data_IF_683765993715
#
_entry.id   IF_683765993715
#
_cell.length_a   1.000
_cell.length_b   1.000
_cell.length_c   1.000
_cell.angle_alpha   90.00
_cell.angle_beta   90.00
_cell.angle_gamma   90.00
#
_symmetry.space_group_name_H-M   'P 1'
#
loop_
_entity.id
_entity.type
_entity.pdbx_description
1 polymer ?
#
# COMPACT_ATOMS: atom_id res chain seq x y z
N UNK A 1 -9.17 19.17 24.81
CA UNK A 1 -10.64 17.88 24.72
C UNK A 1 -10.24 17.73 23.48
N UNK A 2 -9.39 16.90 23.26
CA UNK A 2 -9.03 15.97 21.72
C UNK A 2 -9.19 15.11 21.83
N UNK A 3 -10.43 14.50 21.49
CA UNK A 3 -10.92 12.89 21.43
C UNK A 3 -9.96 12.11 20.40
N UNK A 4 -8.54 11.52 20.38
CA UNK A 4 -7.66 10.90 20.07
C UNK A 4 -8.53 9.81 19.33
N UNK A 5 -9.41 9.44 18.09
CA UNK A 5 -9.53 8.90 17.58
C UNK A 5 -8.77 7.33 17.54
N UNK A 6 -9.00 6.26 17.59
CA UNK A 6 -8.47 5.34 17.29
C UNK A 6 -9.10 4.72 16.38
N UNK A 7 -8.31 4.75 14.97
CA UNK A 7 -8.30 3.81 13.87
C UNK A 7 -8.74 2.47 14.01
N UNK A 8 -9.88 1.79 14.22
CA UNK A 8 -10.71 0.54 14.30
C UNK A 8 -9.81 -0.63 13.10
N UNK A 9 -9.15 -1.39 13.52
CA UNK A 9 -8.79 -2.24 12.51
C UNK A 9 -10.37 -3.03 12.57
N UNK A 10 -11.11 -3.67 11.32
CA UNK A 10 -11.94 -4.14 11.36
C UNK A 10 -12.01 -5.51 12.23
N UNK A 11 -13.19 -5.30 13.19
CA UNK A 11 -13.12 -6.69 14.05
C UNK A 11 -13.22 -7.98 13.05
N UNK A 12 -13.53 -8.08 12.52
CA UNK A 12 -13.39 -9.78 11.71
C UNK A 12 -12.32 -10.01 11.37
N UNK A 13 -11.21 -8.90 11.02
CA UNK A 13 -9.98 -9.25 9.95
C UNK A 13 -9.09 -9.48 11.61
N UNK A 14 -9.10 -9.19 12.89
CA UNK A 14 -8.46 -8.90 13.76
C UNK A 14 -9.11 -10.40 14.56
N UNK A 15 -10.23 -10.93 14.96
CA UNK A 15 -11.13 -12.10 14.77
C UNK A 15 -10.53 -13.56 14.55
N UNK A 16 -10.06 -12.93 13.13
CA UNK A 16 -9.61 -14.54 12.06
C UNK A 16 -8.12 -14.37 12.35
N UNK A 17 -7.31 -13.35 12.84
CA UNK A 17 -5.84 -13.65 13.15
C UNK A 17 -5.85 -13.87 14.48
N UNK A 18 -6.67 -13.51 15.20
CA UNK A 18 -6.50 -13.97 16.63
C UNK A 18 -7.35 -15.60 16.60
N UNK A 19 -8.20 -16.07 15.95
CA UNK A 19 -7.95 -17.45 15.67
C UNK A 19 -7.03 -18.63 15.00
N UNK A 20 -6.31 -18.30 14.20
CA UNK A 20 -5.52 -18.73 13.91
C UNK A 20 -4.34 -18.67 14.60
N UNK A 21 -4.10 -17.72 15.55
CA UNK A 21 -2.89 -17.74 16.55
C UNK A 21 -3.27 -18.62 17.59
N UNK A 22 -4.14 -19.10 18.00
CA UNK A 22 -4.15 -19.51 19.04
C UNK A 22 -4.69 -21.28 19.06
N UNK A 23 -5.39 -21.70 18.09
CA UNK A 23 -5.57 -22.99 17.59
C UNK A 23 -4.44 -23.45 16.73
N UNK A 24 -4.39 -22.61 16.15
CA UNK A 24 -3.56 -23.22 14.25
C UNK A 24 -1.90 -23.53 14.72
N UNK A 25 -1.65 -23.08 15.86
CA UNK A 25 0.09 -23.32 15.76
C UNK A 25 0.04 -25.36 15.66
N UNK A 26 -0.78 -25.72 16.83
CA UNK A 26 -0.45 -27.14 16.86
C UNK A 26 -0.46 -27.87 15.74
N UNK A 27 -2.17 -27.40 15.59
CA UNK A 27 -3.00 -27.96 14.09
C UNK A 27 -1.72 -27.91 12.67
N UNK A 28 -1.32 -26.74 12.45
CA UNK A 28 -0.03 -26.13 11.24
C UNK A 28 1.04 -27.05 11.54
N UNK A 29 1.84 -27.25 12.49
CA UNK A 29 2.58 -27.91 13.09
C UNK A 29 2.63 -29.32 12.49
N UNK A 30 1.34 -30.06 13.17
CA UNK A 30 1.22 -31.22 12.95
C UNK A 30 0.53 -31.40 11.12
N UNK A 31 0.20 -30.75 10.27
CA UNK A 31 0.20 -30.55 9.44
C UNK A 31 0.89 -30.62 8.73
N UNK A 32 2.56 -29.57 8.87
CA UNK A 32 3.46 -29.59 8.62
C UNK A 32 4.72 -30.29 8.69
N UNK A 33 4.21 -31.17 9.83
CA UNK A 33 5.12 -32.79 9.93
C UNK A 33 4.91 -33.93 8.86
N UNK A 34 3.79 -33.98 8.16
CA UNK A 34 2.85 -34.69 7.27
C UNK A 34 3.87 -34.43 6.30
N UNK A 35 3.74 -33.44 5.84
CA UNK A 35 4.51 -32.31 4.39
C UNK A 35 5.50 -32.59 4.70
N UNK A 36 6.68 -32.41 5.41
CA UNK A 36 8.44 -32.57 5.85
C UNK A 36 8.66 -34.13 5.19
N UNK A 37 7.38 -35.55 5.52
CA UNK A 37 7.62 -36.37 5.24
C UNK A 37 8.03 -37.12 3.66
N UNK A 38 7.09 -35.80 2.47
CA UNK A 38 6.61 -35.88 1.40
C UNK A 38 7.86 -34.44 0.65
N UNK A 39 9.02 -34.47 1.28
CA UNK A 39 10.33 -33.81 0.06
C UNK A 39 9.61 -32.66 -0.53
N UNK A 40 8.78 -32.12 -0.17
CA UNK A 40 8.07 -30.54 -0.80
C UNK A 40 9.14 -29.59 -0.27
N UNK A 41 10.18 -28.84 -1.95
CA UNK A 41 11.13 -28.06 -1.40
C UNK A 41 10.77 -26.94 -0.25
N UNK A 42 11.24 -26.40 0.47
CA UNK A 42 11.04 -24.93 1.78
C UNK A 42 9.98 -25.70 2.89
N UNK A 43 9.13 -26.66 2.92
CA UNK A 43 8.23 -27.22 4.25
C UNK A 43 9.45 -27.39 5.32
N UNK A 44 10.41 -28.12 5.31
CA UNK A 44 11.18 -28.35 6.40
C UNK A 44 11.73 -26.97 7.21
N UNK A 45 12.40 -25.74 6.05
CA UNK A 45 12.60 -24.94 6.32
C UNK A 45 11.70 -24.05 7.33
N UNK A 46 10.56 -23.91 6.90
CA UNK A 46 9.19 -23.82 7.64
C UNK A 46 9.21 -24.33 8.89
N UNK A 47 9.22 -25.53 8.69
CA UNK A 47 8.93 -26.59 9.98
C UNK A 47 10.10 -25.82 11.18
N UNK A 48 11.34 -26.03 10.56
CA UNK A 48 12.40 -25.86 11.35
C UNK A 48 12.60 -24.72 12.03
N UNK A 49 12.10 -23.42 11.33
CA UNK A 49 11.76 -22.13 11.92
C UNK A 49 10.39 -21.77 13.18
N UNK A 50 9.45 -22.95 12.57
CA UNK A 50 8.26 -23.07 13.46
C UNK A 50 8.41 -23.69 14.98
N UNK A 51 9.57 -24.60 14.82
CA UNK A 51 9.78 -25.56 15.91
C UNK A 51 11.04 -24.82 17.08
N UNK A 52 11.24 -23.30 16.01
CA UNK A 52 12.76 -22.79 16.69
C UNK A 52 12.54 -22.26 17.75
N UNK A 53 13.38 -22.32 19.22
CA UNK A 53 12.78 -21.95 20.30
C UNK A 53 12.85 -20.64 20.74
N UNK A 54 13.40 -19.74 19.56
CA UNK A 54 12.92 -18.56 20.00
C UNK A 54 11.83 -17.20 19.62
N UNK A 55 11.25 -18.21 18.24
CA UNK A 55 9.97 -17.81 17.78
C UNK A 55 8.49 -18.65 18.95
N UNK A 56 9.33 -19.91 19.15
CA UNK A 56 8.28 -20.39 20.65
C UNK A 56 8.00 -19.56 21.63
N UNK A 57 9.14 -18.86 22.16
CA UNK A 57 9.17 -17.98 23.53
C UNK A 57 8.80 -16.74 23.11
N UNK A 58 9.13 -16.03 21.51
CA UNK A 58 7.69 -14.91 21.27
C UNK A 58 6.43 -15.23 20.92
N UNK A 59 5.97 -16.65 20.66
CA UNK A 59 4.77 -16.62 20.47
C UNK A 59 3.97 -16.76 21.56
N UNK A 60 4.96 -17.24 22.85
CA UNK A 60 4.09 -17.40 24.34
C UNK A 60 4.26 -15.68 25.10
N UNK A 61 5.43 -15.17 24.82
CA UNK A 61 4.99 -13.82 24.99
C UNK A 61 3.67 -13.12 24.22
N UNK A 62 3.78 -12.70 22.93
CA UNK A 62 2.53 -12.86 22.06
C UNK A 62 1.04 -12.74 22.81
N UNK A 63 1.00 -14.50 23.39
CA UNK A 63 -0.33 -14.85 24.04
C UNK A 63 -0.58 -14.26 25.19
N UNK A 64 0.71 -13.82 25.97
CA UNK A 64 0.45 -13.83 27.11
C UNK A 64 0.47 -12.04 27.16
N UNK A 65 1.10 -11.37 26.52
CA UNK A 65 0.62 -10.02 26.25
C UNK A 65 -0.25 -9.72 25.40
N UNK A 66 -1.21 -10.70 24.88
CA UNK A 66 -2.48 -10.72 24.28
C UNK A 66 -4.22 -10.94 25.48
N UNK A 67 -3.24 -12.15 26.15
CA UNK A 67 -4.14 -12.17 27.08
C UNK A 67 -4.33 -11.06 28.52
N UNK A 68 -2.98 -10.48 28.30
CA UNK A 68 -3.74 -8.84 29.37
C UNK A 68 -4.15 -7.73 28.87
N UNK A 69 -4.13 -7.93 27.53
CA UNK A 69 -4.61 -6.86 26.87
C UNK A 69 -5.89 -7.06 27.04
N UNK A 70 -6.23 -8.11 26.64
CA UNK A 70 -8.17 -8.43 26.49
C UNK A 70 -8.79 -8.33 28.17
N UNK A 71 -7.49 -8.42 29.13
CA UNK A 71 -8.27 -8.29 30.53
C UNK A 71 -7.88 -6.92 31.20
N UNK A 72 -7.22 -6.16 30.49
CA UNK A 72 -6.84 -4.93 30.82
C UNK A 72 -6.95 -4.49 32.35
N UNK A 73 -5.49 -5.05 33.02
CA UNK A 73 -5.76 -4.80 34.54
C UNK A 73 -5.91 -3.26 34.90
N UNK A 74 -6.75 -3.41 36.09
CA UNK A 74 -7.07 -2.14 36.20
C UNK A 74 -6.13 -1.85 37.66
N UNK A 75 -5.17 -0.97 37.61
CA UNK A 75 -4.31 -0.67 39.08
C UNK A 75 -5.72 -0.27 40.39
N UNK A 76 -5.42 -1.14 41.56
CA UNK A 76 -5.97 -0.60 42.64
C UNK A 76 -5.69 0.60 43.48
N UNK A 77 -4.38 1.38 42.77
CA UNK A 77 -4.15 2.76 43.45
C UNK A 77 -3.47 2.64 42.21
N UNK A 78 -3.24 4.06 41.61
CA UNK A 78 -2.23 4.89 41.37
C UNK A 78 -1.09 5.02 41.94
N UNK A 79 -1.21 5.34 43.27
CA UNK A 79 0.24 5.91 44.19
C UNK A 79 0.60 4.94 45.12
N UNK A 80 0.69 3.57 44.79
CA UNK A 80 1.04 2.81 45.86
C UNK A 80 2.72 3.32 46.52
N UNK A 81 3.51 3.74 45.45
CA UNK A 81 4.53 4.04 46.06
C UNK A 81 4.18 5.47 47.32
N UNK A 82 3.70 6.39 47.22
CA UNK A 82 3.12 7.37 48.03
C UNK A 82 2.15 6.60 49.50
N UNK A 83 1.53 5.35 49.59
CA UNK A 83 1.25 5.07 50.49
C UNK A 83 1.82 3.92 51.26
N UNK A 84 2.97 3.40 50.70
CA UNK A 84 4.32 2.49 51.09
C UNK A 84 5.02 3.56 51.82
N UNK A 85 5.26 4.74 51.12
CA UNK A 85 6.08 5.65 52.54
C UNK A 85 5.40 6.19 53.47
N UNK A 86 3.91 6.63 53.35
CA UNK A 86 2.87 6.83 54.70
C UNK A 86 3.04 5.91 55.85
N UNK A 87 2.67 4.54 54.81
CA UNK A 87 2.85 3.16 56.37
C UNK A 87 4.14 3.73 57.15
N UNK A 88 5.72 3.41 56.16
CA UNK A 88 6.92 3.67 56.90
C UNK A 88 6.83 4.34 57.77
N UNK A 89 5.56 5.99 57.87
CA UNK A 89 6.15 6.99 58.22
C UNK A 89 5.36 6.81 59.64
N UNK A 90 3.88 6.27 59.95
CA UNK A 90 3.32 5.84 60.59
C UNK A 90 3.71 5.04 61.03
N UNK A 91 4.54 4.11 61.23
CA UNK A 91 4.77 2.57 61.67
C UNK A 91 6.15 3.22 62.41
N UNK A 92 6.54 4.68 62.44
CA UNK A 92 8.02 5.14 62.93
C UNK A 92 7.21 5.60 64.58
N UNK A 93 5.81 5.55 65.16
CA UNK A 93 5.49 5.97 65.93
C UNK A 93 5.00 5.48 66.94
N UNK A 94 4.69 3.55 66.16
CA UNK A 94 3.99 2.81 67.17
C UNK A 94 5.38 1.57 67.63
N UNK A 95 5.21 1.34 69.33
CA UNK A 95 5.92 0.29 69.81
C UNK A 95 6.32 -0.88 68.49
N UNK A 96 7.77 -1.32 69.25
CA UNK A 96 8.66 -2.15 68.18
C UNK A 96 8.12 -3.36 68.87
N UNK A 97 6.92 -3.97 67.92
CA UNK A 97 6.41 -5.03 68.14
C UNK A 97 7.61 -6.16 66.61
N UNK A 98 8.29 -7.16 66.52
CA UNK A 98 8.40 -7.99 65.85
C UNK A 98 8.11 -7.83 64.38
N UNK A 99 7.00 -8.10 64.40
CA UNK A 99 6.30 -7.63 62.33
C UNK A 99 5.73 -6.46 62.20
N UNK A 100 5.98 -5.25 63.24
CA UNK A 100 6.41 -3.63 62.49
C UNK A 100 7.68 -3.81 62.37
N UNK A 101 8.63 -4.69 62.88
CA UNK A 101 10.10 -4.50 62.52
C UNK A 101 10.61 -5.21 61.03
N UNK A 102 9.34 -5.91 60.95
CA UNK A 102 9.60 -7.37 59.69
C UNK A 102 8.91 -5.97 58.61
N UNK A 103 7.05 -6.13 58.81
CA UNK A 103 6.92 -5.32 57.89
C UNK A 103 7.85 -3.56 57.49
N UNK A 104 8.34 -2.84 58.17
CA UNK A 104 8.95 -1.73 57.99
C UNK A 104 10.51 -1.92 57.15
N UNK A 105 11.03 -3.61 57.34
CA UNK A 105 12.35 -3.76 57.02
C UNK A 105 11.94 -4.37 55.07
N UNK A 106 10.67 -4.49 55.02
CA UNK A 106 9.64 -5.08 53.60
C UNK A 106 9.86 -3.98 52.95
N UNK A 107 9.24 -2.82 53.71
CA UNK A 107 8.49 -1.86 52.73
C UNK A 107 9.72 -0.92 52.50
N UNK A 108 11.01 -0.93 53.34
CA UNK A 108 12.27 -0.27 52.86
C UNK A 108 13.28 -0.65 51.96
N UNK A 109 12.97 -1.62 51.67
CA UNK A 109 13.49 -2.91 50.69
C UNK A 109 13.90 -1.83 49.12
N UNK A 110 15.06 -1.34 48.85
CA UNK A 110 15.04 -0.96 47.69
C UNK A 110 14.44 -1.74 46.30
N UNK A 111 14.05 -3.03 46.19
CA UNK A 111 13.39 -4.00 45.17
C UNK A 111 12.17 -3.55 45.21
N UNK A 112 11.90 -3.98 46.74
CA UNK A 112 10.35 -3.64 46.56
C UNK A 112 9.19 -1.98 46.30
N UNK A 113 10.59 -0.85 46.73
CA UNK A 113 10.31 0.44 46.19
C UNK A 113 10.54 0.73 44.99
N UNK A 114 11.42 0.12 44.21
CA UNK A 114 11.47 0.16 42.57
C UNK A 114 10.23 -0.97 41.89
N UNK A 115 10.01 -1.64 42.04
CA UNK A 115 8.60 -2.31 41.98
C UNK A 115 7.22 -1.37 42.06
N UNK A 116 6.99 -1.03 43.50
CA UNK A 116 6.31 0.23 43.46
C UNK A 116 6.68 1.05 42.47
N UNK A 117 6.88 2.43 41.99
CA UNK A 117 7.41 3.49 41.45
C UNK A 117 7.16 2.56 39.92
N UNK A 118 7.36 1.38 39.47
CA UNK A 118 7.29 0.70 38.26
C UNK A 118 5.49 0.76 37.86
N UNK A 119 5.04 0.67 39.33
CA UNK A 119 3.79 0.01 39.32
C UNK A 119 2.93 1.54 38.90
N UNK A 120 3.72 2.41 39.72
CA UNK A 120 2.64 3.72 39.30
C UNK A 120 3.22 4.58 38.44
N UNK A 121 4.07 4.17 37.75
CA UNK A 121 4.67 4.59 36.32
C UNK A 121 3.62 4.31 35.54
N UNK A 122 3.15 2.89 35.31
CA UNK A 122 2.57 2.44 34.68
C UNK A 122 0.88 2.39 34.14
N UNK A 123 0.48 2.65 35.64
CA UNK A 123 -0.54 2.85 36.58
C UNK A 123 -1.15 3.97 35.69
N UNK A 124 -0.16 5.30 36.00
CA UNK A 124 -0.57 6.72 35.39
C UNK A 124 -0.49 6.69 34.09
N UNK A 125 0.17 5.85 33.30
CA UNK A 125 0.39 5.91 32.05
C UNK A 125 1.69 6.96 31.30
N UNK A 126 2.81 7.13 32.14
CA UNK A 126 3.74 8.16 32.48
C UNK A 126 4.60 7.52 31.70
N UNK A 127 4.68 6.52 30.77
CA UNK A 127 5.61 5.56 29.97
C UNK A 127 5.67 6.29 28.92
N UNK A 128 5.12 6.77 28.29
CA UNK A 128 5.10 7.69 27.26
C UNK A 128 6.01 8.64 27.25
N UNK A 129 7.04 8.88 26.32
CA UNK A 129 7.83 10.07 25.86
C UNK A 129 7.43 11.47 25.84
N UNK A 130 7.73 12.12 26.48
CA UNK A 130 7.46 13.50 27.07
C UNK A 130 7.90 14.34 25.63
N UNK A 131 6.36 14.62 24.83
CA UNK A 131 6.55 15.33 23.77
C UNK A 131 6.65 16.66 23.80
N UNK A 132 7.86 17.52 23.22
CA UNK A 132 8.09 18.99 23.47
C UNK A 132 6.49 19.39 23.55
N UNK A 133 6.17 20.56 23.83
CA UNK A 133 4.69 21.76 23.65
C UNK A 133 4.68 21.42 22.11
N UNK A 134 3.88 21.90 21.68
CA UNK A 134 3.32 22.32 20.12
C UNK A 134 3.85 23.47 20.65
N UNK A 135 3.91 24.47 19.55
CA UNK A 135 4.10 25.91 19.07
C UNK A 135 2.92 26.71 19.32
N UNK A 136 2.58 27.89 20.15
CA UNK A 136 1.16 28.38 20.02
C UNK A 136 0.49 29.15 18.70
N UNK A 137 1.56 28.96 17.74
CA UNK A 137 1.10 29.16 16.13
C UNK A 137 0.87 27.96 14.95
N UNK A 138 0.50 26.68 14.98
CA UNK A 138 0.25 25.96 14.34
C UNK A 138 -0.94 26.44 13.47
N UNK A 139 -0.67 26.30 12.15
CA UNK A 139 -2.13 27.00 11.60
C UNK A 139 -3.23 25.38 11.95
N UNK A 140 -4.49 26.15 12.18
CA UNK A 140 -5.23 24.68 12.45
C UNK A 140 -5.83 23.62 10.94
N UNK A 141 -4.96 24.09 9.81
CA UNK A 141 -5.16 24.01 8.67
C UNK A 141 -3.70 23.01 7.88
N UNK A 142 -3.21 22.86 8.81
CA UNK A 142 -1.28 22.52 8.35
C UNK A 142 -1.47 20.50 8.35
N UNK A 143 -2.08 19.95 7.23
CA UNK A 143 -2.40 18.89 6.25
C UNK A 143 -0.76 17.99 7.23
N UNK A 144 -0.72 16.54 7.66
CA UNK A 144 -0.27 15.93 8.08
C UNK A 144 0.35 15.44 6.79
N UNK A 145 2.26 15.96 6.80
CA UNK A 145 3.32 15.43 5.94
C UNK A 145 3.80 14.52 6.81
N UNK A 146 4.66 13.72 5.13
CA UNK A 146 4.84 12.08 5.55
C UNK A 146 6.23 12.31 5.03
N UNK A 147 7.16 12.22 5.00
CA UNK A 147 8.61 12.03 5.05
C UNK A 147 8.76 10.61 4.49
N UNK A 148 9.30 10.37 3.22
CA UNK A 148 9.59 8.81 1.76
C UNK A 148 10.55 9.03 1.32
N UNK A 149 11.56 8.06 1.76
CA UNK A 149 12.93 7.39 0.82
C UNK A 149 12.86 6.70 0.32
N UNK A 150 13.03 7.01 -1.06
CA UNK A 150 13.54 5.79 -2.02
C UNK A 150 14.96 6.12 -2.82
N UNK A 151 15.35 4.71 -2.59
CA UNK A 151 16.61 4.65 -3.08
C UNK A 151 16.19 4.64 -4.99
N UNK A 152 17.18 5.87 -5.26
CA UNK A 152 17.43 5.49 -6.75
C UNK A 152 18.47 4.20 -7.06
N UNK A 153 18.27 3.76 -8.17
CA UNK A 153 19.20 3.18 -8.86
C UNK A 153 19.34 3.44 -10.67
N UNK A 154 19.89 2.96 -11.32
CA UNK A 154 19.90 2.88 -12.60
C UNK A 154 18.31 3.25 -13.73
N UNK A 155 17.40 3.12 -12.96
CA UNK A 155 16.17 3.15 -13.68
C UNK A 155 15.26 4.34 -13.14
N UNK A 156 14.34 4.75 -13.91
CA UNK A 156 13.15 5.80 -13.44
C UNK A 156 12.56 5.06 -12.27
N UNK A 157 12.10 6.17 -11.38
CA UNK A 157 11.45 5.58 -9.81
C UNK A 157 9.82 4.82 -10.48
N UNK A 158 9.59 5.08 -11.68
CA UNK A 158 8.39 4.31 -11.65
C UNK A 158 6.82 4.96 -11.19
N UNK A 159 6.75 6.48 -11.25
CA UNK A 159 5.54 7.11 -11.19
C UNK A 159 5.23 8.38 -11.84
N UNK A 160 4.60 9.04 -12.65
CA UNK A 160 4.12 9.85 -13.55
C UNK A 160 3.61 11.20 -12.07
N UNK A 161 4.18 12.47 -12.85
CA UNK A 161 3.55 13.61 -12.08
C UNK A 161 2.77 14.24 -12.80
N UNK A 162 1.71 15.16 -12.32
CA UNK A 162 1.70 16.10 -13.24
C UNK A 162 1.47 17.74 -11.85
N UNK A 163 1.18 18.80 -12.81
CA UNK A 163 0.97 20.16 -12.64
C UNK A 163 -0.73 20.28 -12.12
N UNK A 164 -1.23 20.20 -10.83
CA UNK A 164 -2.44 20.81 -10.43
C UNK A 164 -2.79 22.00 -10.97
N UNK A 165 -4.23 22.00 -11.69
CA UNK A 165 -4.37 23.44 -12.65
C UNK A 165 -4.92 24.63 -11.81
N UNK A 166 -5.43 24.06 -10.43
CA UNK A 166 -6.30 25.47 -10.02
C UNK A 166 -5.01 25.56 -8.85
N UNK A 167 -4.58 24.52 -8.44
CA UNK A 167 -3.67 24.97 -6.95
C UNK A 167 -2.21 25.21 -7.52
N UNK A 168 -1.84 24.60 -8.42
CA UNK A 168 -0.23 24.44 -8.89
C UNK A 168 0.33 23.54 -8.25
N UNK A 169 -0.42 22.96 -7.48
CA UNK A 169 0.71 21.78 -6.87
C UNK A 169 1.23 20.48 -7.52
N UNK A 170 2.36 20.30 -7.31
CA UNK A 170 2.80 18.76 -8.33
C UNK A 170 2.38 17.43 -7.10
N UNK A 171 1.62 17.03 -8.15
CA UNK A 171 0.79 15.77 -7.29
C UNK A 171 1.41 14.56 -8.37
N UNK A 172 1.45 13.37 -7.55
CA UNK A 172 1.53 12.19 -8.36
C UNK A 172 0.43 11.80 -9.21
N UNK A 173 0.51 11.99 -10.50
CA UNK A 173 -0.49 11.48 -11.10
C UNK A 173 -0.33 9.65 -10.94
N UNK A 174 0.02 9.00 -10.62
CA UNK A 174 0.69 7.51 -11.57
C UNK A 174 1.68 6.83 -10.61
N UNK A 175 1.70 5.65 -10.21
CA UNK A 175 2.56 4.71 -10.01
C UNK A 175 2.54 3.83 -10.91
N UNK A 176 3.44 3.39 -11.69
CA UNK A 176 3.67 2.39 -12.64
C UNK A 176 4.15 1.06 -11.96
N UNK A 177 3.48 0.04 -11.71
CA UNK A 177 3.14 -1.07 -11.70
C UNK A 177 4.63 -2.12 -11.45
N UNK A 178 5.45 -2.42 -10.68
CA UNK A 178 6.83 -3.12 -10.63
C UNK A 178 7.90 -2.35 -10.62
N UNK A 179 7.55 -0.74 -10.46
CA UNK A 179 8.49 -0.13 -10.42
C UNK A 179 9.31 0.43 -8.89
N UNK A 180 9.86 1.22 -8.83
CA UNK A 180 10.66 1.50 -7.25
C UNK A 180 9.66 1.94 -7.00
N UNK A 181 8.67 3.54 -7.12
CA UNK A 181 7.56 3.59 -6.39
C UNK A 181 6.72 2.59 -6.01
N UNK A 182 6.43 1.63 -6.68
CA UNK A 182 5.13 0.50 -6.29
C UNK A 182 5.80 -0.36 -5.45
N UNK A 183 6.76 -0.75 -5.90
CA UNK A 183 7.64 -1.84 -4.84
C UNK A 183 7.92 -1.70 -3.57
N UNK A 184 8.11 -0.17 -3.65
CA UNK A 184 8.53 0.99 -1.87
C UNK A 184 7.15 0.83 -1.26
N UNK A 185 5.54 0.76 -2.12
CA UNK A 185 4.56 1.11 -1.21
C UNK A 185 4.66 2.36 -0.46
N UNK A 186 5.79 3.33 -0.89
CA UNK A 186 5.44 4.67 -0.37
C UNK A 186 4.85 5.88 -0.86
N UNK A 187 4.67 5.72 -2.21
CA UNK A 187 3.80 6.53 -2.85
C UNK A 187 2.65 6.20 -3.63
N UNK A 188 1.41 6.84 -3.54
CA UNK A 188 0.67 6.89 -4.44
C UNK A 188 0.02 7.70 -4.91
N UNK A 189 -0.61 7.33 -6.25
CA UNK A 189 -1.56 8.49 -6.94
C UNK A 189 -2.48 8.98 -5.93
N UNK A 190 -2.53 10.66 -6.34
CA UNK A 190 -2.84 11.52 -5.48
C UNK A 190 -1.70 12.11 -4.47
N UNK A 191 -1.13 11.44 -4.40
CA UNK A 191 0.07 12.27 -2.91
C UNK A 191 0.64 13.59 -3.58
N UNK A 192 0.42 14.27 -2.62
CA UNK A 192 0.74 16.38 -3.17
C UNK A 192 2.27 16.42 -2.52
N UNK A 193 3.39 16.11 -3.55
CA UNK A 193 4.40 16.57 -3.33
C UNK A 193 4.92 17.94 -3.08
N UNK A 194 5.54 18.23 -1.82
CA UNK A 194 5.67 19.42 -1.59
C UNK A 194 6.99 20.04 -1.19
N UNK A 195 8.04 19.14 -0.71
CA UNK A 195 9.76 18.86 -1.12
C UNK A 195 10.51 17.67 -1.87
N UNK A 196 11.62 18.28 -2.40
CA UNK A 196 12.05 17.15 -3.06
C UNK A 196 13.56 16.96 -2.53
N UNK A 197 14.45 16.49 -2.10
CA UNK A 197 15.74 16.42 -1.27
C UNK A 197 15.90 17.81 -0.72
N UNK A 198 15.11 18.28 -0.19
CA UNK A 198 15.00 19.12 0.80
C UNK A 198 14.90 20.95 -0.11
N UNK A 199 14.44 20.58 -1.47
CA UNK A 199 14.20 21.97 -1.82
C UNK A 199 12.20 21.89 -2.40
N UNK A 200 11.81 22.99 -1.89
CA UNK A 200 10.29 22.72 -2.02
C UNK A 200 10.00 23.01 -3.77
N UNK A 201 9.13 22.01 -3.90
CA UNK A 201 8.58 21.96 -5.31
C UNK A 201 7.73 22.96 -5.55
N UNK A 202 6.91 24.06 -4.55
CA UNK A 202 5.51 25.23 -4.92
C UNK A 202 6.42 25.96 -5.97
N UNK A 203 5.23 26.01 -6.89
CA UNK A 203 5.64 27.09 -8.16
C UNK A 203 6.08 26.24 -8.95
N UNK A 204 6.93 25.10 -8.89
CA UNK A 204 7.61 24.80 -10.09
C UNK A 204 7.03 23.71 -10.61
N UNK A 205 7.41 23.78 -12.08
CA UNK A 205 6.95 22.59 -13.26
C UNK A 205 7.45 21.45 -13.28
N UNK A 206 6.47 20.12 -13.64
CA UNK A 206 6.75 18.91 -13.61
C UNK A 206 8.25 18.43 -13.86
N UNK A 207 8.69 19.53 -15.15
CA UNK A 207 10.28 19.70 -15.53
C UNK A 207 11.63 19.72 -14.92
N UNK A 208 11.06 20.56 -13.99
CA UNK A 208 12.02 21.03 -12.71
C UNK A 208 12.46 19.80 -11.91
N UNK A 209 11.47 19.29 -11.61
CA UNK A 209 11.11 18.54 -10.82
C UNK A 209 11.84 16.96 -11.39
N UNK A 210 12.03 16.96 -12.07
CA UNK A 210 12.87 15.45 -12.68
C UNK A 210 14.34 16.02 -13.14
N UNK A 211 14.48 17.48 -13.44
CA UNK A 211 15.71 18.07 -13.20
C UNK A 211 16.51 17.66 -12.12
N UNK A 212 15.67 18.19 -11.06
CA UNK A 212 16.55 17.94 -9.51
C UNK A 212 16.75 16.37 -9.05
N UNK A 213 15.52 15.38 -9.72
CA UNK A 213 15.59 13.92 -9.44
C UNK A 213 16.89 13.43 -10.59
N UNK A 214 16.56 13.86 -11.31
CA UNK A 214 17.82 13.36 -12.50
C UNK A 214 19.08 13.64 -11.86
N UNK A 215 19.65 15.04 -11.10
CA UNK A 215 20.50 15.58 -10.51
C UNK A 215 21.35 14.20 -9.50
N UNK A 216 19.94 14.13 -8.45
CA UNK A 216 20.11 13.23 -6.91
C UNK A 216 20.56 11.73 -7.61
N UNK A 217 21.64 11.27 -7.37
CA UNK A 217 21.90 9.97 -6.88
C UNK A 217 21.48 9.50 -5.28
N UNK A 218 21.75 8.11 -5.18
CA UNK A 218 21.57 7.53 -3.88
C UNK A 218 19.65 7.65 -3.70
N UNK A 219 20.12 8.21 -2.52
CA UNK A 219 18.31 8.25 -2.17
C UNK A 219 17.80 9.35 -2.34
N UNK A 220 16.35 9.65 -2.82
CA UNK A 220 15.65 10.91 -2.95
C UNK A 220 14.91 10.79 -1.76
N UNK A 221 14.48 11.81 -1.31
CA UNK A 221 13.86 12.00 -0.15
C UNK A 221 12.35 12.75 -0.50
N UNK A 222 11.28 12.43 -0.55
CA UNK A 222 9.98 13.48 -0.61
C UNK A 222 9.36 13.07 0.39
N UNK A 223 9.05 14.97 0.88
CA UNK A 223 8.63 15.13 1.95
C UNK A 223 6.89 15.69 0.96
N UNK A 224 5.57 14.56 1.72
CA UNK A 224 4.68 15.09 0.71
C UNK A 224 3.40 14.43 2.33
N UNK A 225 2.26 15.07 1.34
CA UNK A 225 0.70 15.15 1.87
C UNK A 225 0.09 13.83 1.24
N UNK A 226 -0.03 12.67 1.74
CA UNK A 226 -0.68 11.59 1.58
C UNK A 226 -2.19 12.14 1.73
N UNK A 227 -2.54 11.16 0.16
CA UNK A 227 -4.08 11.44 -0.34
C UNK A 227 -4.83 10.52 0.95
N UNK A 228 -6.42 11.22 1.30
CA UNK A 228 -7.24 10.73 2.15
C UNK A 228 -7.74 9.04 1.97
N UNK A 229 -7.89 9.05 0.60
CA UNK A 229 -8.58 7.65 0.46
C UNK A 229 -7.96 7.52 -0.85
N UNK A 230 -7.13 5.83 -0.08
CA UNK A 230 -5.97 5.06 -0.95
C UNK A 230 -6.92 3.99 -1.68
N UNK A 231 -6.96 3.98 -2.75
CA UNK A 231 -7.63 3.08 -3.87
C UNK A 231 -7.00 1.71 -3.38
N UNK A 232 -7.43 1.16 -2.89
CA UNK A 232 -7.41 -0.27 -2.73
C UNK A 232 -7.65 -1.40 -4.14
N UNK A 233 -6.40 -1.47 -4.43
CA UNK A 233 -5.85 -2.20 -5.20
C UNK A 233 -6.56 -3.99 -5.54
N UNK A 234 -7.50 -3.70 -6.62
CA UNK A 234 -8.29 -5.16 -7.08
C UNK A 234 -7.46 -5.44 -7.93
N UNK A 235 -6.04 -6.59 -7.79
CA UNK A 235 -5.26 -7.52 -8.84
C UNK A 235 -5.50 -7.97 -9.28
N UNK A 236 -6.57 -7.71 -10.81
CA UNK A 236 -6.77 -8.99 -11.62
C UNK A 236 -5.89 -8.92 -12.37
N UNK A 237 -4.90 -10.08 -12.85
CA UNK A 237 -4.64 -10.43 -13.83
C UNK A 237 -4.90 -11.11 -15.04
N UNK A 238 -4.80 -10.42 -16.03
CA UNK A 238 -5.48 -10.97 -17.04
C UNK A 238 -4.50 -10.90 -18.46
N UNK A 239 -4.41 -11.93 -19.57
CA UNK A 239 -3.73 -12.04 -20.34
C UNK A 239 -4.52 -11.80 -21.89
N UNK A 240 -3.84 -10.76 -22.65
CA UNK A 240 -4.21 -10.06 -23.81
C UNK A 240 -3.48 -10.45 -25.05
N UNK A 241 -4.29 -10.89 -26.32
CA UNK A 241 -3.23 -11.31 -27.92
C UNK A 241 -3.02 -9.80 -28.40
N UNK A 242 -2.32 -9.09 -28.49
CA UNK A 242 -2.22 -7.99 -29.66
C UNK A 242 -2.88 -8.16 -30.85
N UNK A 243 -3.78 -7.57 -31.35
CA UNK A 243 -4.44 -7.54 -32.55
C UNK A 243 -4.01 -6.71 -34.03
N UNK A 244 -3.72 -5.30 -33.24
CA UNK A 244 -2.41 -4.13 -33.93
C UNK A 244 -1.47 -3.98 -33.55
N UNK A 245 -0.36 -3.28 -33.98
CA UNK A 245 0.68 -2.71 -33.71
C UNK A 245 0.59 -1.79 -33.07
N UNK A 246 1.16 -1.02 -32.07
CA UNK A 246 1.12 0.19 -31.34
C UNK A 246 2.11 0.93 -30.50
N UNK A 247 2.88 2.32 -31.34
CA UNK A 247 4.06 2.67 -30.89
C UNK A 247 3.68 4.22 -29.96
N UNK A 248 3.75 4.19 -28.83
CA UNK A 248 3.53 5.49 -27.60
C UNK A 248 4.21 6.46 -28.53
N UNK A 249 4.91 6.55 -28.74
CA UNK A 249 5.69 7.73 -29.56
C UNK A 249 5.01 8.83 -30.63
N UNK A 250 4.37 7.78 -31.01
CA UNK A 250 3.45 8.22 -32.29
C UNK A 250 1.68 8.87 -31.44
N UNK A 251 1.43 8.11 -30.35
CA UNK A 251 0.14 8.59 -30.18
C UNK A 251 0.28 9.76 -29.52
N UNK A 252 -0.95 10.64 -29.65
CA UNK A 252 -0.72 12.30 -29.17
C UNK A 252 -1.66 12.04 -27.80
N UNK A 253 -2.46 11.17 -27.81
CA UNK A 253 -3.17 10.96 -26.55
C UNK A 253 -2.70 10.45 -25.81
N UNK A 254 -1.81 9.57 -25.53
CA UNK A 254 -1.03 8.90 -24.41
C UNK A 254 -0.45 10.35 -23.35
N UNK A 255 -0.44 9.92 -22.43
CA UNK A 255 -0.59 11.07 -21.08
C UNK A 255 1.00 11.34 -21.02
N UNK A 256 1.78 10.12 -21.32
CA UNK A 256 3.50 10.25 -21.00
C UNK A 256 3.68 8.78 -21.40
N UNK A 257 4.13 9.57 -22.90
CA UNK A 257 5.14 9.03 -23.92
C UNK A 257 6.31 7.70 -23.43
N UNK A 258 7.16 8.21 -22.30
CA UNK A 258 8.50 7.74 -21.83
C UNK A 258 7.91 6.75 -21.19
N UNK A 259 6.15 6.21 -20.22
CA UNK A 259 6.01 5.65 -19.64
C UNK A 259 4.69 4.14 -20.51
N UNK A 260 4.98 4.45 -21.94
CA UNK A 260 4.16 3.82 -22.33
C UNK A 260 4.94 2.83 -23.15
N UNK A 261 4.09 1.30 -23.63
CA UNK A 261 4.51 0.21 -23.43
C UNK A 261 4.53 0.07 -25.26
N UNK A 262 5.31 -0.55 -25.96
CA UNK A 262 4.88 -0.32 -27.57
C UNK A 262 4.89 -1.99 -27.61
N UNK A 263 3.84 -2.30 -28.39
CA UNK A 263 3.62 -3.66 -28.65
C UNK A 263 3.71 -3.80 -30.26
N UNK A 264 3.58 -5.18 -31.04
CA UNK A 264 3.52 -5.55 -32.25
C UNK A 264 2.17 -6.56 -32.16
N UNK A 265 1.52 -6.79 -33.35
CA UNK A 265 0.24 -7.42 -33.21
C UNK A 265 0.98 -8.96 -33.58
N UNK A 266 0.04 -9.63 -32.31
CA UNK A 266 0.56 -11.08 -31.95
C UNK A 266 1.29 -11.21 -30.67
N UNK A 267 1.51 -10.24 -30.58
CA UNK A 267 2.58 -10.78 -29.12
C UNK A 267 0.99 -10.56 -28.02
N UNK A 268 2.06 -11.22 -27.05
CA UNK A 268 0.36 -11.41 -25.65
C UNK A 268 1.38 -10.83 -24.43
N UNK A 269 0.50 -9.64 -23.67
CA UNK A 269 0.52 -8.87 -22.28
C UNK A 269 0.29 -9.04 -21.54
N UNK A 270 0.39 -8.73 -20.46
CA UNK A 270 -0.12 -9.50 -19.02
C UNK A 270 -0.57 -7.98 -18.90
N UNK A 271 -1.81 -8.03 -18.77
CA UNK A 271 -2.93 -6.73 -17.70
C UNK A 271 -2.30 -6.50 -16.41
N UNK A 272 -1.78 -5.76 -15.67
CA UNK A 272 -1.43 -5.87 -14.27
C UNK A 272 -2.39 -4.88 -14.10
N UNK A 273 -3.32 -3.75 -14.28
CA UNK A 273 -3.64 -2.58 -14.09
C UNK A 273 -4.62 -2.12 -14.93
N UNK A 274 -6.11 -2.06 -14.49
CA UNK A 274 -7.44 -1.34 -15.68
C UNK A 274 -7.91 -0.53 -15.11
N UNK A 275 -7.59 0.01 -13.74
CA UNK A 275 -8.05 1.13 -12.89
C UNK A 275 -8.52 2.74 -13.55
N UNK A 276 -7.52 2.86 -14.96
CA UNK A 276 -7.92 3.59 -15.73
C UNK A 276 -8.76 3.01 -16.46
N UNK A 277 -9.66 3.93 -17.50
CA UNK A 277 -10.46 3.59 -18.39
C UNK A 277 -10.07 3.82 -19.56
N UNK A 278 -8.99 4.87 -19.74
CA UNK A 278 -8.66 5.08 -21.06
C UNK A 278 -7.34 4.31 -20.91
N UNK A 279 -6.16 4.38 -20.08
CA UNK A 279 -4.78 4.12 -20.07
C UNK A 279 -4.67 2.45 -19.23
N UNK A 280 -4.77 1.35 -19.71
CA UNK A 280 -4.26 0.51 -19.07
C UNK A 280 -2.72 -0.05 -18.54
N UNK A 281 -2.37 -0.28 -17.60
CA UNK A 281 -1.02 -0.70 -17.46
C UNK A 281 -0.63 -2.32 -17.70
N UNK A 282 -0.01 -2.45 -18.46
CA UNK A 282 0.49 -4.02 -19.18
C UNK A 282 1.93 -4.14 -18.85
N UNK A 283 2.21 -5.40 -19.06
CA UNK A 283 3.85 -5.93 -19.89
C UNK A 283 3.97 -6.76 -20.43
N UNK A 284 5.16 -6.99 -20.85
CA UNK A 284 5.30 -8.15 -22.10
C UNK A 284 5.14 -9.55 -21.34
N UNK A 285 4.72 -10.35 -21.82
CA UNK A 285 4.80 -11.98 -20.60
C UNK A 285 6.42 -12.45 -20.96
N UNK A 286 7.17 -12.11 -22.34
CA UNK A 286 8.41 -12.30 -22.67
C UNK A 286 9.39 -11.79 -21.69
N UNK A 287 9.01 -10.42 -20.57
CA UNK A 287 10.06 -9.85 -19.60
C UNK A 287 8.87 -9.78 -18.70
N UNK A 288 8.48 -10.81 -17.84
CA UNK A 288 7.57 -10.43 -16.24
C UNK A 288 8.60 -9.11 -15.22
N UNK A 289 9.67 -9.38 -15.74
CA UNK A 289 10.77 -8.76 -14.50
C UNK A 289 10.57 -6.75 -14.39
N UNK A 290 9.98 -6.87 -15.51
CA UNK A 290 10.32 -5.35 -16.52
C UNK A 290 8.96 -4.78 -15.47
N UNK A 291 9.38 -3.30 -15.64
CA UNK A 291 8.25 -2.51 -15.10
C UNK A 291 6.93 -2.60 -16.53
N UNK A 292 5.88 -2.29 -15.62
CA UNK A 292 4.90 -2.44 -16.71
C UNK A 292 4.85 -1.08 -17.74
N UNK A 293 4.19 -0.76 -18.53
CA UNK A 293 3.61 0.15 -19.09
C UNK A 293 2.70 0.72 -19.94
N UNK A 294 2.11 1.76 -19.96
CA UNK A 294 0.87 2.06 -20.64
C UNK A 294 0.36 2.15 -21.92
N UNK A 295 -0.87 1.07 -21.90
CA UNK A 295 -1.29 0.62 -22.99
C UNK A 295 -3.01 1.44 -23.09
N UNK A 296 -3.07 1.59 -24.58
CA UNK A 296 -4.63 2.05 -24.28
C UNK A 296 -5.72 1.01 -24.25
N UNK A 297 -7.02 1.12 -23.42
CA UNK A 297 -7.82 0.50 -23.33
C UNK A 297 -8.55 0.14 -24.45
N UNK A 298 -9.38 -0.89 -24.40
CA UNK A 298 -10.66 -1.29 -25.04
C UNK A 298 -11.19 -0.11 -25.45
N UNK A 299 -11.47 0.63 -24.52
CA UNK A 299 -12.90 1.69 -24.69
C UNK A 299 -12.08 3.11 -25.63
N UNK A 300 -10.84 3.14 -24.88
CA UNK A 300 -10.09 3.86 -25.82
C UNK A 300 -9.92 3.84 -27.24
N UNK A 301 -9.70 2.58 -27.82
CA UNK A 301 -9.72 1.91 -29.13
C UNK A 301 -10.68 1.60 -29.83
N UNK A 302 -11.45 1.37 -29.19
CA UNK A 302 -12.98 1.72 -29.68
C UNK A 302 -13.38 2.92 -29.85
N UNK A 303 -13.38 3.89 -28.72
CA UNK A 303 -13.69 5.74 -29.01
C UNK A 303 -12.60 6.04 -30.70
N UNK A 304 -11.40 6.04 -30.87
CA UNK A 304 -10.74 6.32 -31.81
C UNK A 304 -11.13 5.39 -33.30
N UNK A 305 -11.73 4.21 -32.73
CA UNK A 305 -12.42 3.59 -34.54
C UNK A 305 -13.34 4.15 -34.83
N UNK A 306 -14.31 4.74 -33.60
CA UNK A 306 -15.53 5.00 -34.37
C UNK A 306 -15.16 6.82 -34.82
N UNK A 307 -14.71 7.40 -34.09
CA UNK A 307 -13.88 9.01 -34.61
C UNK A 307 -13.30 8.83 -35.87
N UNK A 308 -13.00 8.20 -36.29
CA UNK A 308 -12.10 7.59 -37.54
C UNK A 308 -13.23 7.16 -38.67
N UNK A 309 -14.32 6.71 -38.39
CA UNK A 309 -15.18 5.83 -39.29
C UNK A 309 -16.13 7.26 -39.89
N UNK A 310 -16.45 8.21 -38.46
CA UNK A 310 -17.27 9.86 -38.77
C UNK A 310 -16.22 10.48 -39.40
N UNK A 311 -15.15 10.34 -39.52
CA UNK A 311 -14.16 11.27 -40.36
C UNK A 311 -13.88 11.16 -41.84
N UNK A 312 -14.21 10.31 -42.27
CA UNK A 312 -14.72 10.20 -43.75
C UNK A 312 -16.13 10.35 -44.56
N UNK A 313 -15.81 11.25 -44.94
CA UNK A 313 -17.01 11.57 -46.00
C UNK A 313 -17.47 10.42 -46.49
N UNK A 314 -18.65 10.22 -46.36
CA UNK A 314 -19.74 8.90 -47.22
C UNK A 314 -18.99 9.32 -48.80
N UNK A 315 -18.26 8.45 -49.43
CA UNK A 315 -18.24 8.45 -50.88
C UNK A 315 -19.58 6.95 -51.13
N UNK A 316 -20.26 7.14 -52.02
CA UNK A 316 -21.23 5.93 -52.22
C UNK A 316 -21.11 5.61 -53.43
N UNK A 317 -19.92 4.65 -53.28
CA UNK A 317 -19.21 3.56 -54.72
C UNK A 317 -19.29 2.18 -54.52
N UNK A 318 -20.78 1.35 -54.58
CA UNK A 318 -20.68 0.05 -55.21
C UNK A 318 -19.81 -0.89 -55.48
N UNK A 319 -20.33 -1.87 -54.39
CA UNK A 319 -19.76 -3.33 -55.07
C UNK A 319 -18.01 -3.81 -54.94
N UNK A 320 -18.02 -4.45 -53.73
CA UNK A 320 -17.68 -5.98 -53.98
C UNK A 320 -17.95 -6.65 -52.49
N UNK A 321 -18.35 -7.84 -52.65
CA UNK A 321 -18.86 -8.70 -51.39
C UNK A 321 -18.03 -9.21 -50.39
N UNK A 322 -17.87 -8.41 -49.07
CA UNK A 322 -16.51 -8.46 -48.20
C UNK A 322 -17.34 -9.63 -47.79
N UNK A 323 -16.42 -10.82 -47.60
CA UNK A 323 -16.48 -12.24 -46.49
C UNK A 323 -17.06 -12.09 -45.45
N UNK A 324 -18.06 -12.04 -44.95
CA UNK A 324 -18.17 -11.57 -43.49
C UNK A 324 -17.40 -13.17 -42.48
N UNK A 325 -16.31 -12.50 -42.27
CA UNK A 325 -15.83 -12.98 -41.30
C UNK A 325 -16.58 -12.78 -39.95
N UNK A 326 -17.28 -13.95 -39.39
CA UNK A 326 -17.78 -14.28 -38.40
C UNK A 326 -16.31 -14.55 -37.22
N UNK A 327 -16.28 -13.26 -36.76
CA UNK A 327 -15.62 -13.41 -34.93
C UNK A 327 -16.21 -13.26 -33.75
N UNK A 328 -16.07 -14.64 -33.54
CA UNK A 328 -16.79 -15.48 -31.89
C UNK A 328 -15.64 -15.13 -31.04
N UNK A 329 -16.22 -14.06 -30.23
CA UNK A 329 -15.24 -14.31 -28.86
C UNK A 329 -14.81 -15.65 -28.36
N UNK A 330 -13.63 -16.13 -29.06
CA UNK A 330 -13.09 -17.51 -28.03
C UNK A 330 -12.56 -16.97 -27.07
N UNK A 331 -13.53 -17.74 -25.50
CA UNK A 331 -12.65 -18.13 -24.70
C UNK A 331 -11.91 -19.82 -24.85
N UNK A 332 -10.38 -19.01 -25.29
CA UNK A 332 -9.86 -20.46 -24.92
C UNK A 332 -8.98 -20.58 -23.54
N UNK A 333 -9.08 -21.73 -22.79
CA UNK A 333 -8.22 -21.90 -21.72
C UNK A 333 -7.13 -22.39 -21.95
N UNK A 334 -6.03 -21.44 -21.88
CA UNK A 334 -4.89 -21.85 -21.71
C UNK A 334 -3.97 -22.14 -20.58
N UNK A 335 -3.65 -23.24 -20.73
CA UNK A 335 -2.67 -23.54 -19.30
C UNK A 335 -1.28 -23.27 -19.33
N UNK A 336 -0.70 -22.23 -18.91
CA UNK A 336 0.60 -21.97 -18.22
C UNK A 336 0.92 -22.40 -16.90
N UNK A 337 1.73 -23.31 -16.57
CA UNK A 337 1.97 -23.73 -15.47
C UNK A 337 0.30 -23.81 -14.62
N UNK A 338 0.19 -24.11 -13.35
CA UNK A 338 -0.57 -24.54 -12.49
C UNK A 338 -2.09 -23.88 -12.17
N UNK A 339 -1.78 -22.50 -12.89
CA UNK A 339 -2.78 -21.63 -12.61
C UNK A 339 -3.34 -21.50 -14.30
N UNK A 340 -5.17 -21.18 -13.81
CA UNK A 340 -6.17 -20.80 -15.45
C UNK A 340 -6.05 -19.58 -15.19
N UNK A 341 -5.50 -19.32 -17.07
CA UNK A 341 -5.27 -17.68 -17.57
C UNK A 341 -6.71 -17.97 -18.89
N UNK A 342 -7.24 -17.04 -18.51
CA UNK A 342 -8.22 -16.45 -19.61
C UNK A 342 -7.33 -15.89 -20.81
N UNK A 343 -7.39 -16.20 -22.27
CA UNK A 343 -6.93 -15.51 -22.93
C UNK A 343 -7.96 -14.67 -23.86
N UNK A 344 -8.20 -13.56 -23.32
CA UNK A 344 -8.96 -12.65 -23.81
C UNK A 344 -8.38 -11.62 -25.71
N UNK A 345 -9.00 -11.88 -26.64
CA UNK A 345 -8.77 -11.36 -27.74
C UNK A 345 -9.36 -10.30 -27.47
N UNK A 346 -8.72 -9.20 -27.89
CA UNK A 346 -9.36 -8.06 -28.18
C UNK A 346 -9.61 -7.69 -29.73
N UNK A 347 -10.81 -8.47 -29.88
CA UNK A 347 -11.87 -8.14 -31.45
C UNK A 347 -12.85 -7.50 -30.43
N UNK A 348 -13.22 -6.37 -31.52
CA UNK A 348 -14.28 -5.32 -31.98
C UNK A 348 -15.63 -6.54 -31.72
N UNK A 349 -16.56 -6.23 -30.84
CA UNK A 349 -17.65 -7.07 -30.75
C UNK A 349 -18.90 -5.63 -30.43
N UNK A 350 -19.69 -5.77 -31.62
CA UNK A 350 -20.63 -4.93 -31.38
C UNK A 350 -21.83 -5.90 -30.32
N UNK A 351 -22.09 -5.46 -29.29
CA UNK A 351 -23.38 -5.73 -28.20
C UNK A 351 -23.38 -4.45 -27.55
N UNK A 352 -24.90 -4.11 -28.14
CA UNK A 352 -25.89 -2.73 -27.61
C UNK A 352 -25.57 -2.77 -25.73
N UNK A 353 -24.76 -2.31 -25.26
CA UNK A 353 -25.07 -2.41 -23.58
C UNK A 353 -25.82 -0.73 -23.23
N UNK A 354 -27.26 -1.52 -22.64
CA UNK A 354 -28.19 -0.68 -22.50
C UNK A 354 -27.84 0.60 -21.38
N UNK A 355 -27.90 1.95 -22.06
CA UNK A 355 -27.53 3.26 -21.24
C UNK A 355 -28.16 2.76 -19.96
N UNK A 356 -26.50 3.19 -19.01
CA UNK A 356 -26.82 4.01 -17.87
C UNK A 356 -26.28 5.31 -17.93
N UNK A 357 -26.72 6.43 -17.72
CA UNK A 357 -26.08 7.60 -17.80
C UNK A 357 -25.25 7.73 -16.42
N UNK A 358 -24.49 7.45 -16.38
CA UNK A 358 -23.27 7.75 -15.36
C UNK A 358 -22.73 8.97 -15.64
N UNK A 359 -23.04 10.16 -15.02
CA UNK A 359 -22.51 11.52 -15.77
C UNK A 359 -21.14 11.47 -15.33
N UNK A 360 -20.27 11.33 -16.58
CA UNK A 360 -18.99 12.35 -16.55
C UNK A 360 -18.81 13.53 -15.93
N UNK A 361 -17.99 13.47 -15.21
CA UNK A 361 -17.33 14.18 -14.10
C UNK A 361 -15.89 14.19 -14.94
N UNK A 362 -15.60 15.08 -16.13
CA UNK A 362 -14.53 15.44 -16.82
C UNK A 362 -13.69 15.29 -16.09
N UNK A 363 -12.75 14.59 -14.91
CA UNK A 363 -11.21 14.80 -14.66
C UNK A 363 -9.99 14.37 -15.70
N UNK A 364 -10.50 15.60 -16.74
CA UNK A 364 -9.41 15.94 -18.23
C UNK A 364 -8.78 16.84 -17.24
N UNK A 365 -7.90 16.81 -16.23
CA UNK A 365 -6.66 17.39 -16.17
C UNK A 365 -5.61 17.25 -17.61
N UNK A 366 -5.58 18.38 -18.45
CA UNK A 366 -4.77 18.25 -19.67
C UNK A 366 -3.03 18.77 -19.30
N UNK A 367 -2.97 18.95 -17.90
CA UNK A 367 -1.90 19.10 -17.41
C UNK A 367 -0.26 17.95 -18.30
N UNK A 368 0.45 18.66 -18.25
CA UNK A 368 1.21 18.02 -18.99
C UNK A 368 2.20 16.60 -18.06
N UNK A 369 1.76 15.26 -18.08
CA UNK A 369 2.20 14.53 -16.97
C UNK A 369 4.05 13.95 -17.60
N UNK A 370 4.51 13.99 -16.47
CA UNK A 370 6.21 13.12 -16.68
C UNK A 370 6.64 12.42 -16.02
N UNK A 371 7.30 11.72 -16.43
CA UNK A 371 7.50 10.25 -15.99
C UNK A 371 8.95 10.83 -14.95
N UNK A 372 8.93 10.51 -13.62
CA UNK A 372 10.11 9.86 -12.90
C UNK A 372 10.82 8.61 -12.54
#
# INVERSE_FOLDING_TARGET
MIHSEKRGESPRVKEKMEMLAVHGQETVLQELSLFCKRDVNGVGVLYDLLRSPWLQALLKVYECLHQSIRKKPVPVTPQARALSREVVELLRGVPQSTEIRELRRLLRNPNLKALLSAHDTVAQKDFEPILPPLPDNIPENEEAMRIVCLVKNKQPLGATIKRHEITGDIVVARVIHGGLADRSGLLYAGDKLVEVNGVPVEGLEPEQVIHILSLSQGTIMFKLIPVSDRPVSNQTTLYVRAMADYWPLQDPAIPCADAGLPFKKGEILQIVDQNDVLWWQARQVSDLSACAGLIPSNHLLKRKQREFWWSQPFQPHVCLKSTICECKILQLPVRVGREKSVLLFLTSSNKEIKHNQMKEEEFSGSGQRVFI
#
